data_IF_199224148408
#
_entry.id   IF_199224148408
#
_cell.length_a   1.000
_cell.length_b   1.000
_cell.length_c   1.000
_cell.angle_alpha   90.00
_cell.angle_beta   90.00
_cell.angle_gamma   90.00
#
_symmetry.space_group_name_H-M   'P 1'
#
loop_
_entity.id
_entity.type
_entity.pdbx_description
1 polymer ?
#
# COMPACT_ATOMS: atom_id res chain seq x y z
N UNK A 1 28.19 -24.57 -40.47
CA UNK A 1 29.00 -24.77 -39.69
C UNK A 1 29.23 -25.99 -38.88
N UNK A 2 29.45 -27.44 -39.52
CA UNK A 2 29.68 -28.47 -38.57
C UNK A 2 31.17 -28.81 -38.16
N UNK A 3 31.32 -29.16 -37.17
CA UNK A 3 32.05 -30.05 -36.28
C UNK A 3 32.15 -31.14 -35.52
N UNK A 4 31.33 -32.20 -35.98
CA UNK A 4 32.59 -33.56 -36.05
C UNK A 4 33.58 -33.30 -35.03
N UNK A 5 33.83 -34.39 -34.04
CA UNK A 5 35.67 -35.05 -33.75
C UNK A 5 34.72 -36.07 -33.24
N UNK A 6 35.46 -37.30 -33.95
CA UNK A 6 35.36 -38.83 -33.71
C UNK A 6 37.22 -39.22 -33.02
N UNK A 7 37.25 -39.82 -32.16
CA UNK A 7 38.23 -40.97 -32.23
C UNK A 7 39.01 -40.29 -31.28
N UNK A 8 39.78 -41.67 -29.93
CA UNK A 8 40.68 -42.64 -30.74
C UNK A 8 40.60 -43.66 -29.15
N UNK A 9 41.04 -44.78 -29.28
CA UNK A 9 41.39 -45.71 -28.24
C UNK A 9 42.94 -45.87 -28.52
N UNK A 10 42.92 -45.85 -27.48
CA UNK A 10 44.48 -47.17 -27.16
C UNK A 10 44.36 -48.68 -26.40
N UNK A 11 44.68 -49.47 -27.12
CA UNK A 11 45.14 -50.63 -26.61
C UNK A 11 46.49 -50.48 -25.48
N UNK A 12 46.52 -51.14 -24.50
CA UNK A 12 47.08 -53.02 -24.63
C UNK A 12 47.90 -53.35 -23.52
N UNK A 13 47.70 -54.51 -23.34
CA UNK A 13 48.74 -55.18 -22.23
C UNK A 13 47.86 -55.57 -20.70
N UNK A 14 47.48 -56.80 -20.49
CA UNK A 14 48.04 -58.50 -20.98
C UNK A 14 48.92 -58.29 -19.75
N UNK A 15 48.36 -59.31 -18.79
CA UNK A 15 49.30 -60.65 -18.10
C UNK A 15 48.19 -61.03 -17.29
N UNK A 16 48.34 -62.76 -16.94
CA UNK A 16 47.84 -63.71 -16.33
C UNK A 16 47.95 -63.10 -14.84
N UNK A 17 46.99 -64.26 -14.05
CA UNK A 17 46.92 -64.53 -12.82
C UNK A 17 45.24 -63.88 -13.17
N UNK A 18 44.01 -64.40 -12.76
CA UNK A 18 43.73 -65.43 -11.51
C UNK A 18 42.52 -65.99 -11.78
N UNK A 19 43.24 -67.38 -11.97
CA UNK A 19 42.32 -68.62 -12.58
C UNK A 19 41.78 -68.58 -11.05
N UNK A 20 42.27 -68.39 -9.90
CA UNK A 20 41.78 -69.17 -8.55
C UNK A 20 40.35 -68.41 -7.81
N UNK A 21 40.06 -67.16 -8.30
CA UNK A 21 38.71 -66.55 -7.02
C UNK A 21 37.46 -66.98 -7.95
N UNK A 22 36.88 -67.72 -8.97
CA UNK A 22 36.13 -68.20 -9.47
C UNK A 22 35.13 -68.78 -8.59
N UNK A 23 35.82 -70.05 -7.77
CA UNK A 23 35.04 -70.64 -6.87
C UNK A 23 34.14 -70.00 -5.57
N UNK A 24 34.46 -68.99 -5.03
CA UNK A 24 33.79 -68.43 -4.09
C UNK A 24 32.84 -67.35 -3.90
N UNK A 25 32.50 -67.00 -5.44
CA UNK A 25 31.50 -65.88 -5.29
C UNK A 25 30.52 -66.47 -6.01
N UNK A 26 30.50 -67.99 -6.17
CA UNK A 26 29.17 -68.49 -6.47
C UNK A 26 27.51 -68.91 -5.73
N UNK A 27 27.91 -68.68 -4.45
CA UNK A 27 27.50 -69.21 -3.36
C UNK A 27 27.03 -68.35 -2.57
N UNK A 28 27.34 -66.80 -2.46
CA UNK A 28 27.04 -65.57 -1.61
C UNK A 28 26.37 -64.62 -2.43
N UNK A 29 26.49 -65.09 -4.03
CA UNK A 29 25.48 -64.20 -4.87
C UNK A 29 23.82 -64.25 -4.60
N UNK A 30 23.09 -65.59 -4.45
CA UNK A 30 22.05 -65.72 -5.22
C UNK A 30 21.11 -65.49 -3.32
N UNK A 31 21.47 -65.18 -2.41
CA UNK A 31 20.84 -64.28 -1.23
C UNK A 31 20.76 -63.20 -0.87
N UNK A 32 21.92 -62.54 -1.04
CA UNK A 32 21.98 -61.22 -1.07
C UNK A 32 21.07 -60.07 -2.12
N UNK A 33 21.26 -60.56 -3.25
CA UNK A 33 20.54 -59.55 -4.51
C UNK A 33 19.44 -59.61 -4.11
N UNK A 34 17.97 -60.52 -3.85
CA UNK A 34 17.17 -59.94 -3.71
C UNK A 34 16.59 -59.27 -2.39
N UNK A 35 17.62 -59.25 -1.76
CA UNK A 35 17.06 -58.57 -0.18
C UNK A 35 17.56 -56.88 -0.72
N UNK A 36 19.09 -56.82 -1.01
CA UNK A 36 19.79 -55.33 -1.37
C UNK A 36 18.75 -54.78 -2.59
N UNK A 37 17.55 -55.24 -3.69
CA UNK A 37 16.68 -54.82 -4.14
C UNK A 37 15.21 -54.24 -3.69
N UNK A 38 14.80 -55.31 -2.89
CA UNK A 38 13.81 -54.84 -1.90
C UNK A 38 14.27 -53.97 -1.19
N UNK A 39 15.58 -53.84 -0.34
CA UNK A 39 15.99 -52.82 0.35
C UNK A 39 15.95 -51.49 -0.49
N UNK A 40 16.85 -51.40 -1.47
CA UNK A 40 16.65 -50.02 -2.59
C UNK A 40 15.56 -49.92 -2.80
N UNK A 41 14.22 -50.16 -2.99
CA UNK A 41 12.90 -50.09 -3.50
C UNK A 41 12.64 -48.79 -2.46
N UNK A 42 13.07 -49.26 -0.89
CA UNK A 42 12.43 -48.83 0.09
C UNK A 42 13.01 -47.86 0.54
N UNK A 43 14.44 -47.81 0.36
CA UNK A 43 15.13 -46.37 0.26
C UNK A 43 14.87 -45.79 -0.53
N UNK A 44 14.44 -45.76 -1.87
CA UNK A 44 14.09 -44.89 -3.08
C UNK A 44 13.13 -44.32 -2.96
N UNK A 45 11.61 -45.15 -2.29
CA UNK A 45 10.45 -44.39 -1.56
C UNK A 45 10.52 -43.77 -0.94
N UNK A 46 11.39 -43.74 0.83
CA UNK A 46 11.44 -42.47 1.27
C UNK A 46 11.93 -41.59 0.98
N UNK A 47 13.22 -41.31 0.42
CA UNK A 47 14.39 -40.59 -0.31
C UNK A 47 12.69 -39.21 -1.37
N UNK A 48 12.21 -40.12 -1.80
CA UNK A 48 11.44 -39.25 -3.24
C UNK A 48 10.37 -38.94 -2.03
N UNK A 49 9.66 -39.29 -0.80
CA UNK A 49 8.74 -38.75 -0.15
C UNK A 49 9.18 -37.36 0.79
N UNK A 50 10.70 -37.58 1.33
CA UNK A 50 11.58 -36.49 2.01
C UNK A 50 11.60 -35.47 1.06
N UNK A 51 12.44 -35.58 -0.46
CA UNK A 51 12.53 -34.57 -1.09
C UNK A 51 11.47 -33.76 -1.48
N UNK A 52 10.48 -34.55 -1.75
CA UNK A 52 8.76 -33.48 -2.37
C UNK A 52 8.16 -32.89 -1.19
N UNK A 53 8.74 -34.07 0.47
CA UNK A 53 7.85 -32.77 1.36
C UNK A 53 8.99 -31.56 1.49
N UNK A 54 10.55 -32.29 1.47
CA UNK A 54 11.39 -30.40 1.43
C UNK A 54 11.15 -29.25 0.53
N UNK A 55 10.63 -30.06 -1.02
CA UNK A 55 10.04 -28.98 -1.75
C UNK A 55 9.27 -28.33 -1.36
N UNK A 56 7.93 -29.21 -1.20
CA UNK A 56 6.72 -28.14 -0.48
C UNK A 56 7.16 -27.34 0.56
N UNK A 57 7.82 -27.62 1.43
CA UNK A 57 8.09 -27.07 2.81
C UNK A 57 8.92 -25.77 1.90
N UNK A 58 9.84 -25.43 1.08
CA UNK A 58 10.74 -24.71 0.45
C UNK A 58 9.45 -23.57 0.02
N UNK A 59 8.24 -23.70 -0.43
CA UNK A 59 7.57 -23.40 -1.93
C UNK A 59 6.99 -22.44 -1.07
N UNK A 60 6.29 -22.87 0.94
CA UNK A 60 5.38 -22.05 1.93
C UNK A 60 6.40 -20.70 2.43
N UNK A 61 7.66 -21.40 1.99
CA UNK A 61 8.54 -19.98 3.04
C UNK A 61 9.33 -19.17 1.96
N UNK A 62 8.73 -18.93 0.81
CA UNK A 62 9.00 -17.95 0.15
C UNK A 62 8.59 -16.49 -0.56
N UNK A 63 7.53 -15.83 -0.04
CA UNK A 63 6.50 -14.71 -0.20
C UNK A 63 5.44 -14.58 1.33
N UNK A 64 6.57 -14.38 2.05
CA UNK A 64 5.86 -13.31 3.36
C UNK A 64 6.71 -12.09 3.44
N UNK A 65 7.17 -11.33 2.20
CA UNK A 65 7.05 -9.96 2.32
C UNK A 65 6.61 -9.23 3.01
N UNK A 66 6.47 -8.71 4.12
CA UNK A 66 5.63 -7.62 4.86
C UNK A 66 6.46 -6.66 4.12
N UNK A 67 5.26 -5.60 3.88
CA UNK A 67 5.77 -4.28 2.94
C UNK A 67 6.78 -3.41 4.32
N UNK A 68 7.40 -3.45 3.74
CA UNK A 68 8.88 -2.95 4.21
C UNK A 68 8.05 -1.34 4.83
N UNK A 69 7.90 -1.05 5.75
CA UNK A 69 6.96 0.31 5.93
C UNK A 69 8.05 1.09 6.04
N UNK A 70 8.00 2.04 5.35
CA UNK A 70 8.27 3.41 5.08
C UNK A 70 8.43 3.83 6.64
N UNK A 71 9.57 4.17 7.19
CA UNK A 71 9.82 5.08 8.72
C UNK A 71 9.90 6.71 8.12
N UNK A 72 9.60 7.17 6.93
CA UNK A 72 8.62 8.94 7.01
C UNK A 72 7.33 8.54 6.38
N UNK A 73 6.61 7.21 6.25
CA UNK A 73 5.10 7.77 6.03
C UNK A 73 4.50 7.90 7.64
N UNK A 74 3.55 9.09 6.86
CA UNK A 74 2.91 9.62 8.15
C UNK A 74 1.34 8.70 8.46
N UNK A 75 1.49 7.40 9.24
CA UNK A 75 0.55 6.75 9.46
C UNK A 75 -0.08 7.24 10.75
N UNK A 76 0.08 8.26 11.01
CA UNK A 76 -1.06 9.19 12.30
C UNK A 76 -2.63 8.22 12.28
N UNK A 77 -2.79 8.91 10.93
CA UNK A 77 -4.36 8.46 11.01
C UNK A 77 -4.78 7.08 11.02
N UNK A 78 -3.84 5.96 11.07
CA UNK A 78 -4.43 4.91 10.91
C UNK A 78 -4.03 4.42 12.90
N UNK A 79 -2.34 4.63 13.11
CA UNK A 79 -2.36 4.08 14.26
C UNK A 79 -2.85 5.46 15.22
N UNK A 80 -3.43 6.29 15.11
CA UNK A 80 -4.25 7.47 16.34
C UNK A 80 -3.02 7.71 17.48
N UNK A 81 -2.13 7.84 16.99
CA UNK A 81 -0.67 8.41 17.35
C UNK A 81 -0.28 9.57 17.02
N UNK A 82 0.52 10.57 17.64
CA UNK A 82 0.15 10.89 18.93
C UNK A 82 -1.65 10.70 19.34
N UNK A 83 -2.35 11.39 18.68
CA UNK A 83 -3.71 11.56 19.02
C UNK A 83 -4.72 10.87 18.03
N UNK A 84 -5.80 10.95 18.43
CA UNK A 84 -7.17 10.37 17.69
C UNK A 84 -7.61 11.59 16.43
N UNK A 85 -8.06 11.27 15.32
CA UNK A 85 -8.54 12.23 14.20
C UNK A 85 -9.60 12.72 14.99
N UNK A 86 -10.21 14.05 14.53
CA UNK A 86 -9.42 15.19 14.09
C UNK A 86 -8.09 15.60 14.47
N UNK A 87 -7.70 15.67 15.14
CA UNK A 87 -6.42 15.92 16.00
C UNK A 87 -5.14 15.37 15.18
N UNK A 88 -4.30 16.01 14.79
CA UNK A 88 -2.60 15.59 14.24
C UNK A 88 -1.78 16.05 14.69
N UNK A 89 -0.89 15.18 15.31
CA UNK A 89 0.30 15.78 16.39
C UNK A 89 0.22 16.28 17.29
N UNK A 90 -0.85 16.61 17.89
CA UNK A 90 -1.21 17.60 19.07
C UNK A 90 -1.65 18.73 18.47
N UNK A 91 -2.17 19.17 17.08
CA UNK A 91 -3.21 19.89 16.59
C UNK A 91 -4.15 20.02 16.42
N UNK A 92 -4.85 20.56 16.99
CA UNK A 92 -6.61 20.48 17.65
C UNK A 92 -7.25 21.80 16.50
N UNK A 93 -8.08 21.21 15.48
CA UNK A 93 -8.77 22.35 15.16
C UNK A 93 -9.73 23.50 16.00
N UNK A 94 -9.79 24.73 15.35
CA UNK A 94 -10.45 25.33 16.59
C UNK A 94 -9.78 25.82 18.07
N UNK A 95 -8.67 25.12 18.37
CA UNK A 95 -7.78 25.52 19.43
C UNK A 95 -6.58 25.83 19.10
N UNK A 96 -5.92 25.18 18.08
CA UNK A 96 -3.85 25.33 18.09
C UNK A 96 -4.00 26.77 17.49
N UNK A 97 -2.65 27.61 18.09
CA UNK A 97 -2.39 28.69 17.23
C UNK A 97 -1.80 28.40 16.22
N UNK A 98 -1.32 29.70 15.35
CA UNK A 98 -0.44 29.89 14.21
C UNK A 98 0.87 29.38 14.53
N UNK A 99 1.48 30.25 15.63
CA UNK A 99 2.39 29.72 16.19
C UNK A 99 2.94 28.06 16.62
N UNK A 100 1.57 27.65 17.28
CA UNK A 100 1.97 25.82 17.72
C UNK A 100 1.78 25.07 16.10
N UNK A 101 1.10 25.59 15.12
CA UNK A 101 1.03 24.78 14.02
C UNK A 101 2.33 25.15 13.21
N UNK A 102 3.36 26.10 13.38
CA UNK A 102 4.68 25.92 12.75
C UNK A 102 5.46 25.00 13.55
N UNK A 103 5.70 25.56 14.88
CA UNK A 103 6.38 24.40 15.76
C UNK A 103 6.14 23.32 15.35
N UNK A 104 5.14 22.84 15.59
CA UNK A 104 4.61 21.36 15.40
C UNK A 104 5.22 20.83 13.81
N UNK A 105 5.24 21.63 12.59
CA UNK A 105 5.10 21.06 11.25
C UNK A 105 6.48 21.28 11.42
N UNK A 106 7.68 22.04 11.40
CA UNK A 106 8.77 22.48 11.96
C UNK A 106 9.88 21.07 12.85
N UNK A 107 9.17 20.38 13.75
CA UNK A 107 9.45 19.35 14.52
C UNK A 107 9.48 18.22 13.84
N UNK A 108 8.55 17.55 12.58
CA UNK A 108 8.35 16.36 12.11
C UNK A 108 9.35 16.07 11.38
N UNK A 109 9.56 14.80 11.13
CA UNK A 109 11.20 14.11 10.76
C UNK A 109 10.94 13.85 9.02
N UNK A 110 9.40 13.57 8.70
CA UNK A 110 9.00 13.58 7.03
C UNK A 110 8.80 14.92 6.73
N UNK A 111 9.00 15.95 7.05
CA UNK A 111 8.61 17.59 6.60
C UNK A 111 9.58 17.76 5.62
N UNK A 112 9.81 18.20 4.90
CA UNK A 112 11.05 19.43 4.47
C UNK A 112 10.67 20.77 4.77
N UNK A 113 11.30 21.20 5.74
CA UNK A 113 11.16 22.48 6.30
C UNK A 113 11.73 23.69 5.12
N UNK A 114 12.64 23.34 4.58
CA UNK A 114 12.70 24.46 3.13
C UNK A 114 11.68 24.63 1.88
N UNK A 115 10.67 24.14 2.57
CA UNK A 115 9.10 24.14 1.96
C UNK A 115 8.24 24.51 2.25
N UNK A 116 8.16 24.68 3.49
CA UNK A 116 7.03 25.73 4.27
C UNK A 116 7.21 27.11 3.95
N UNK A 117 5.86 27.22 3.14
CA UNK A 117 5.77 28.03 2.86
C UNK A 117 4.34 29.03 3.45
N UNK A 118 4.16 30.76 3.57
CA UNK A 118 3.01 30.94 4.22
C UNK A 118 2.16 31.95 2.72
N UNK A 119 1.15 32.12 2.75
CA UNK A 119 0.36 32.64 1.70
C UNK A 119 -0.92 32.87 2.19
N UNK A 120 -1.24 34.61 1.87
CA UNK A 120 -2.68 34.96 2.48
C UNK A 120 -3.40 34.46 1.36
N UNK A 121 -4.61 34.19 1.58
CA UNK A 121 -5.94 33.67 1.28
C UNK A 121 -7.20 34.12 1.66
N UNK A 122 -7.72 34.91 1.08
CA UNK A 122 -9.04 34.94 0.85
C UNK A 122 -10.18 33.84 0.56
N UNK A 123 -10.63 33.13 1.28
CA UNK A 123 -11.75 32.38 1.15
C UNK A 123 -12.93 32.42 0.83
N UNK A 124 -13.98 32.12 -0.28
CA UNK A 124 -14.87 32.70 -1.14
C UNK A 124 -15.96 32.75 -0.02
N UNK A 125 -16.30 32.02 1.18
CA UNK A 125 -17.40 32.55 2.22
C UNK A 125 -16.87 33.07 3.49
N UNK A 126 -15.90 33.17 3.85
CA UNK A 126 -15.69 34.44 5.05
C UNK A 126 -15.05 35.65 4.64
N UNK A 127 -15.26 36.54 5.38
CA UNK A 127 -14.92 37.97 5.68
C UNK A 127 -13.39 37.76 5.41
N UNK A 128 -13.16 37.50 6.60
CA UNK A 128 -11.87 37.05 6.97
C UNK A 128 -10.21 36.13 6.23
N UNK A 129 -9.15 37.11 5.76
CA UNK A 129 -8.03 36.67 5.81
C UNK A 129 -7.49 35.45 6.31
N UNK A 130 -7.04 34.04 5.76
CA UNK A 130 -6.65 32.93 5.94
C UNK A 130 -5.26 32.96 5.98
N UNK A 131 -4.45 32.58 6.97
CA UNK A 131 -2.98 32.27 6.71
C UNK A 131 -2.97 30.66 6.28
N UNK A 132 -2.49 30.67 4.95
CA UNK A 132 -2.14 29.00 4.48
C UNK A 132 -0.80 28.97 4.60
N UNK A 133 -0.51 27.37 5.29
CA UNK A 133 0.63 27.23 5.40
C UNK A 133 0.82 25.92 4.89
N UNK A 134 1.47 26.01 3.67
CA UNK A 134 2.25 24.81 3.00
C UNK A 134 2.92 24.52 3.45
N UNK A 135 3.56 22.93 3.17
CA UNK A 135 4.70 22.20 3.63
C UNK A 135 4.67 21.13 2.31
N UNK A 136 5.40 20.31 1.97
CA UNK A 136 6.38 19.25 1.38
C UNK A 136 7.21 18.20 2.11
N UNK A 137 6.72 16.93 1.70
CA UNK A 137 7.59 16.08 2.28
C UNK A 137 9.14 15.16 1.90
N UNK A 138 9.70 14.74 2.97
CA UNK A 138 10.74 14.43 2.76
C UNK A 138 11.10 13.04 1.68
N UNK A 139 10.03 12.56 2.13
CA UNK A 139 9.84 10.90 1.42
C UNK A 139 8.26 10.48 0.83
N UNK A 140 7.76 10.43 0.02
CA UNK A 140 8.75 10.53 -1.17
C UNK A 140 8.56 11.84 -1.80
N UNK A 141 9.65 12.53 -2.02
CA UNK A 141 10.00 13.84 -2.58
C UNK A 141 9.03 14.51 -2.86
N UNK A 142 8.11 15.59 -2.32
CA UNK A 142 6.86 16.09 -2.94
C UNK A 142 6.71 17.28 -2.68
N UNK A 143 6.31 18.40 -3.68
CA UNK A 143 6.45 19.50 -3.58
C UNK A 143 5.03 19.93 -2.60
N UNK A 144 4.08 19.02 -2.21
CA UNK A 144 2.84 19.06 -1.63
C UNK A 144 3.00 17.82 -0.71
N UNK A 145 3.12 17.72 0.77
CA UNK A 145 2.92 17.14 1.57
C UNK A 145 1.37 17.31 2.39
N UNK A 146 1.22 18.45 2.96
CA UNK A 146 -0.17 19.16 3.28
C UNK A 146 -0.12 20.67 3.12
N UNK A 147 -0.94 21.14 3.57
CA UNK A 147 -1.96 22.64 4.00
C UNK A 147 -2.60 22.19 5.52
N UNK A 148 -1.93 23.57 6.38
CA UNK A 148 -2.84 24.19 7.51
C UNK A 148 -3.62 25.63 7.06
N UNK A 149 -4.69 25.62 7.44
CA UNK A 149 -5.44 26.93 7.46
C UNK A 149 -5.66 27.31 8.61
N UNK A 150 -4.86 28.67 8.84
CA UNK A 150 -5.33 29.53 10.21
C UNK A 150 -6.21 30.67 10.11
N UNK A 151 -7.51 31.14 10.82
CA UNK A 151 -8.03 31.95 10.62
C UNK A 151 -8.02 32.58 11.81
N UNK A 152 -7.59 33.93 12.39
CA UNK A 152 -7.76 34.79 13.59
C UNK A 152 -6.92 33.59 14.93
N UNK A 153 -5.94 33.42 14.32
CA UNK A 153 -5.02 32.89 15.29
C UNK A 153 -5.82 31.30 15.73
N UNK A 154 -6.21 31.25 14.91
CA UNK A 154 -6.99 29.44 15.52
C UNK A 154 -7.03 28.41 13.86
N UNK A 155 -6.10 27.31 14.22
CA UNK A 155 -6.58 26.22 13.17
C UNK A 155 -7.59 25.77 12.80
N UNK A 156 -7.92 26.18 11.47
CA UNK A 156 -8.96 25.66 10.98
C UNK A 156 -9.24 24.53 9.85
N UNK A 157 -8.34 24.18 9.21
CA UNK A 157 -8.47 23.10 8.33
C UNK A 157 -6.87 22.55 8.56
N UNK A 158 -6.33 21.57 8.49
CA UNK A 158 -5.66 20.39 7.91
C UNK A 158 -6.12 19.62 7.10
N UNK A 159 -4.75 19.53 5.58
CA UNK A 159 -4.88 18.80 4.81
C UNK A 159 -3.95 18.13 4.77
N UNK A 160 -3.64 16.78 4.89
CA UNK A 160 -2.74 15.80 4.29
C UNK A 160 -2.58 14.99 3.34
N UNK A 161 -1.76 14.82 2.38
CA UNK A 161 -1.13 14.13 1.70
C UNK A 161 -1.15 12.57 2.31
N UNK A 162 -1.77 11.42 1.57
CA UNK A 162 -1.61 10.04 1.76
C UNK A 162 -0.26 9.52 1.22
N UNK A 163 0.69 8.91 1.90
CA UNK A 163 2.15 8.50 1.39
C UNK A 163 2.53 7.72 1.42
N UNK A 164 1.06 6.52 2.15
CA UNK A 164 1.19 5.18 2.35
C UNK A 164 -0.15 4.47 1.25
N UNK A 165 0.00 2.91 1.53
CA UNK A 165 -1.20 2.38 0.90
C UNK A 165 -2.65 2.48 1.73
N UNK A 166 -3.77 3.58 1.74
CA UNK A 166 -4.59 3.77 2.28
C UNK A 166 -6.13 3.17 1.03
N UNK A 167 -6.62 2.78 1.12
CA UNK A 167 -8.24 2.34 0.44
C UNK A 167 -9.50 3.30 1.39
N UNK A 168 -10.48 3.78 0.80
CA UNK A 168 -11.27 3.74 1.42
C UNK A 168 -12.34 3.03 1.83
N UNK A 169 -12.50 1.71 1.71
CA UNK A 169 -12.43 0.32 2.45
C UNK A 169 -12.14 0.62 3.70
N UNK A 170 -11.04 0.78 3.90
CA UNK A 170 -9.98 0.62 5.27
C UNK A 170 -10.31 1.85 6.21
N UNK A 171 -10.86 3.14 5.23
CA UNK A 171 -10.98 4.40 5.84
C UNK A 171 -12.81 4.44 6.16
N UNK A 172 -13.19 3.43 5.67
CA UNK A 172 -14.57 3.16 5.84
C UNK A 172 -15.18 2.24 7.19
N UNK A 173 -13.90 1.28 7.40
CA UNK A 173 -13.92 0.23 8.26
C UNK A 173 -13.43 0.89 9.61
N UNK A 174 -12.68 1.88 9.59
CA UNK A 174 -12.23 2.88 11.01
C UNK A 174 -13.26 3.82 11.01
N UNK A 175 -13.84 4.51 10.48
CA UNK A 175 -15.02 5.66 10.39
C UNK A 175 -16.05 5.05 10.82
N UNK A 176 -16.23 4.25 10.24
CA UNK A 176 -17.70 4.19 9.87
C UNK A 176 -18.45 4.45 8.65
N UNK A 177 -19.62 4.07 8.40
CA UNK A 177 -20.10 4.79 6.37
C UNK A 177 -19.81 6.33 6.81
N UNK A 178 -19.62 6.80 5.80
CA UNK A 178 -19.51 8.62 5.42
C UNK A 178 -21.36 8.87 5.43
N UNK A 179 -21.90 10.21 5.51
CA UNK A 179 -23.11 10.53 5.69
C UNK A 179 -23.39 10.66 4.40
N UNK A 180 -21.80 11.14 3.06
CA UNK A 180 -22.25 11.83 2.00
C UNK A 180 -20.88 11.38 0.90
N UNK A 181 -21.28 11.39 -0.26
CA UNK A 181 -20.18 11.41 -1.31
C UNK A 181 -20.38 12.70 -1.92
N UNK A 182 -19.50 13.35 -2.55
CA UNK A 182 -19.04 14.35 -3.55
C UNK A 182 -17.96 13.93 -4.39
N UNK A 183 -18.36 14.36 -5.65
CA UNK A 183 -17.72 13.90 -7.05
C UNK A 183 -17.97 14.71 -8.07
N UNK A 184 -16.92 15.03 -9.10
CA UNK A 184 -16.48 16.01 -10.03
C UNK A 184 -15.89 15.79 -10.69
N UNK A 185 -16.27 16.08 -12.06
CA UNK A 185 -15.43 15.37 -13.01
C UNK A 185 -14.18 17.07 -13.00
N UNK A 186 -12.90 17.40 -13.37
CA UNK A 186 -12.14 18.12 -13.45
C UNK A 186 -11.08 18.24 -14.60
N UNK A 187 -10.57 19.39 -14.95
CA UNK A 187 -9.86 19.06 -16.11
C UNK A 187 -10.23 19.36 -17.44
N UNK A 188 -9.81 20.31 -18.20
CA UNK A 188 -10.05 20.73 -19.76
C UNK A 188 -9.55 19.31 -20.55
N UNK A 189 -8.83 19.04 -20.28
CA UNK A 189 -7.85 17.92 -21.09
C UNK A 189 -8.01 16.87 -21.45
N UNK A 190 -7.39 16.81 -19.86
CA UNK A 190 -7.11 15.00 -19.43
C UNK A 190 -8.44 15.49 -18.01
N UNK A 191 -10.01 15.51 -18.21
CA UNK A 191 -10.58 15.20 -17.33
C UNK A 191 -10.50 13.88 -16.56
N UNK A 192 -10.47 14.62 -15.16
CA UNK A 192 -10.49 13.00 -14.05
C UNK A 192 -11.53 13.25 -13.24
N UNK A 193 -11.82 12.07 -12.79
CA UNK A 193 -12.95 12.20 -11.58
C UNK A 193 -12.55 12.09 -10.40
N UNK A 194 -12.89 13.07 -9.10
CA UNK A 194 -12.49 12.57 -8.09
C UNK A 194 -13.72 12.41 -7.37
N UNK A 195 -13.21 11.88 -6.14
CA UNK A 195 -14.23 11.18 -5.10
C UNK A 195 -13.70 11.66 -3.70
N UNK A 196 -14.74 12.53 -3.12
CA UNK A 196 -14.84 12.70 -1.97
C UNK A 196 -15.85 11.90 -0.85
N UNK A 197 -15.28 11.29 0.13
CA UNK A 197 -15.89 10.70 1.40
C UNK A 197 -16.31 11.73 2.43
N UNK A 198 -17.26 11.86 3.13
CA UNK A 198 -17.69 13.33 3.66
C UNK A 198 -17.87 12.12 5.43
N UNK A 199 -17.06 13.01 6.53
CA UNK A 199 -17.63 12.76 7.94
C UNK A 199 -17.87 13.89 8.83
N UNK A 200 -18.98 14.46 8.17
CA UNK A 200 -19.01 15.99 9.14
C UNK A 200 -19.01 15.56 10.78
N UNK A 201 -19.85 14.89 11.16
CA UNK A 201 -20.23 14.83 12.73
C UNK A 201 -18.74 14.43 13.05
N UNK A 202 -17.59 14.00 11.95
CA UNK A 202 -16.45 13.25 12.92
C UNK A 202 -15.25 14.78 12.80
N UNK A 203 -15.86 15.91 11.39
CA UNK A 203 -14.55 17.16 10.90
C UNK A 203 -13.79 16.16 9.89
N UNK A 204 -14.25 15.02 9.61
CA UNK A 204 -12.91 14.56 8.44
C UNK A 204 -13.98 14.41 7.08
N UNK A 205 -12.97 14.63 6.03
CA UNK A 205 -13.26 14.26 4.41
C UNK A 205 -11.69 13.53 4.16
N UNK A 206 -12.20 12.43 3.03
CA UNK A 206 -10.95 12.23 2.35
C UNK A 206 -11.40 12.43 0.68
N UNK A 207 -10.35 11.97 -0.04
CA UNK A 207 -10.15 12.09 -0.98
C UNK A 207 -9.92 11.26 -2.08
N UNK A 208 -9.87 10.79 -3.35
CA UNK A 208 -9.50 10.11 -3.97
C UNK A 208 -8.53 10.78 -4.59
N UNK A 209 -6.89 10.18 -5.01
CA UNK A 209 -6.39 10.45 -6.63
C UNK A 209 -7.13 10.17 -7.89
N UNK A 210 -6.85 11.27 -8.63
CA UNK A 210 -7.15 11.37 -9.79
C UNK A 210 -7.67 10.35 -10.07
N UNK A 211 -8.92 9.84 -10.58
CA UNK A 211 -9.55 8.49 -11.32
C UNK A 211 -10.11 8.96 -12.74
N UNK A 212 -10.21 8.23 -13.56
CA UNK A 212 -10.69 8.39 -15.01
C UNK A 212 -12.44 8.59 -14.75
N UNK A 213 -12.24 9.20 -15.82
CA UNK A 213 -13.77 9.96 -16.14
C UNK A 213 -14.70 9.42 -15.81
N UNK A 214 -14.62 8.23 -16.50
CA UNK A 214 -16.05 6.80 -16.51
C UNK A 214 -16.31 6.62 -15.02
N UNK A 215 -15.45 6.50 -14.24
CA UNK A 215 -16.25 6.35 -12.98
C UNK A 215 -17.17 6.97 -12.13
N UNK A 216 -16.88 8.35 -12.36
CA UNK A 216 -17.61 9.73 -11.94
C UNK A 216 -19.28 9.49 -12.74
N UNK A 217 -19.65 9.27 -14.38
CA UNK A 217 -20.11 8.80 -15.38
C UNK A 217 -21.09 7.82 -14.18
N UNK A 218 -20.57 6.67 -14.09
CA UNK A 218 -20.97 5.28 -13.26
C UNK A 218 -21.91 5.66 -12.12
N UNK A 219 -21.24 6.45 -11.06
CA UNK A 219 -21.80 7.21 -9.76
C UNK A 219 -23.08 8.22 -10.66
N UNK A 220 -23.07 9.13 -11.24
CA UNK A 220 -24.13 9.59 -11.75
C UNK A 220 -25.12 8.57 -12.46
N UNK A 221 -25.05 8.12 -13.00
CA UNK A 221 -25.52 6.87 -13.77
C UNK A 221 -26.56 6.21 -12.45
N UNK A 222 -25.95 6.19 -11.40
CA UNK A 222 -26.26 4.77 -10.43
C UNK A 222 -26.21 3.70 -10.84
N UNK A 223 -25.19 3.37 -11.95
CA UNK A 223 -24.53 2.41 -12.39
C UNK A 223 -23.90 1.38 -11.36
N UNK A 224 -22.91 2.71 -10.66
CA UNK A 224 -21.58 1.47 -9.95
C UNK A 224 -22.03 2.55 -8.43
N UNK A 225 -22.06 1.24 -7.42
CA UNK A 225 -21.57 2.00 -5.90
C UNK A 225 -19.84 2.75 -5.88
N UNK A 226 -19.57 2.96 -4.97
CA UNK A 226 -18.05 3.37 -4.76
C UNK A 226 -17.57 1.68 -4.64
N UNK A 227 -16.34 1.93 -5.54
CA UNK A 227 -15.01 0.89 -5.43
C UNK A 227 -14.70 0.66 -4.16
N UNK A 228 -14.46 -0.32 -3.16
CA UNK A 228 -13.97 -0.33 -1.80
C UNK A 228 -12.42 -0.28 -2.06
N UNK A 229 -11.86 -0.68 -3.48
CA UNK A 229 -10.07 -0.43 -3.42
C UNK A 229 -9.65 1.19 -3.72
N UNK A 230 -10.62 1.95 -3.94
CA UNK A 230 -9.91 3.76 -4.70
C UNK A 230 -9.22 3.98 -3.38
N UNK A 231 -8.16 4.25 -3.47
CA UNK A 231 -7.38 4.69 -3.01
C UNK A 231 -7.53 6.42 -2.26
N UNK A 232 -7.60 6.53 -1.25
CA UNK A 232 -7.33 7.39 -0.51
C UNK A 232 -6.17 8.19 -0.63
N UNK A 233 -6.02 9.84 -1.86
CA UNK A 233 -4.83 10.41 -1.76
C UNK A 233 -5.12 11.32 -0.74
N UNK A 234 -5.48 11.79 -0.33
CA UNK A 234 -5.86 12.97 0.58
C UNK A 234 -6.50 12.62 1.70
N UNK A 235 -6.37 13.47 2.98
CA UNK A 235 -7.35 13.24 4.15
C UNK A 235 -7.41 14.84 4.68
N UNK A 236 -8.37 15.46 5.19
CA UNK A 236 -8.78 16.67 5.65
C UNK A 236 -9.43 16.47 7.05
N UNK A 237 -8.88 17.32 7.63
CA UNK A 237 -9.56 17.56 9.09
C UNK A 237 -10.35 19.62 8.99
N UNK A 238 -11.55 19.49 9.18
CA UNK A 238 -11.77 20.94 9.04
C UNK A 238 -12.69 20.81 10.45
N UNK A 239 -13.20 22.50 10.38
CA UNK A 239 -13.76 22.97 11.62
C UNK A 239 -15.35 22.67 11.16
N UNK A 240 -16.51 21.97 11.84
CA UNK A 240 -17.86 21.75 11.24
C UNK A 240 -18.22 22.56 10.57
N UNK A 241 -18.32 24.26 10.63
CA UNK A 241 -18.89 25.62 9.99
C UNK A 241 -18.40 25.42 8.68
N UNK A 242 -16.83 24.47 8.55
CA UNK A 242 -16.91 24.77 6.98
C UNK A 242 -17.19 23.47 6.17
N UNK A 243 -18.06 22.32 6.98
CA UNK A 243 -18.72 21.71 5.49
C UNK A 243 -19.83 22.68 5.19
N UNK A 244 -19.71 22.48 4.27
CA UNK A 244 -20.39 23.48 3.02
C UNK A 244 -21.83 22.74 3.14
N UNK A 245 -22.96 23.02 3.50
CA UNK A 245 -24.51 22.41 3.22
C UNK A 245 -24.69 21.82 1.46
N UNK A 246 -23.95 22.28 0.68
CA UNK A 246 -23.62 22.24 -0.78
C UNK A 246 -22.31 22.01 -0.97
N UNK A 247 -22.25 20.94 -1.62
CA UNK A 247 -20.43 20.88 -2.30
C UNK A 247 -19.60 22.15 -2.92
N UNK A 248 -18.92 22.36 -3.48
CA UNK A 248 -18.37 22.85 -4.18
C UNK A 248 -19.05 22.80 -5.39
N UNK A 249 -19.14 24.48 -6.40
CA UNK A 249 -20.08 24.63 -7.04
C UNK A 249 -19.75 23.43 -8.62
N UNK A 250 -18.49 22.65 -8.42
CA UNK A 250 -18.43 21.69 -9.62
C UNK A 250 -18.38 20.26 -8.47
N UNK A 251 -18.93 20.30 -7.36
CA UNK A 251 -19.25 18.60 -7.29
C UNK A 251 -20.73 18.85 -7.10
N UNK A 252 -21.08 17.33 -7.48
CA UNK A 252 -22.19 16.90 -6.80
C UNK A 252 -22.07 15.86 -5.44
N UNK A 253 -22.93 16.17 -5.07
CA UNK A 253 -23.26 15.30 -3.41
C UNK A 253 -24.59 14.50 -3.63
N UNK A 254 -24.41 13.19 -3.32
CA UNK A 254 -25.13 12.56 -3.33
C UNK A 254 -25.13 11.74 -1.83
N UNK A 255 -26.41 10.77 -1.01
CA UNK A 255 -26.10 10.23 0.39
C UNK A 255 -25.26 9.09 0.06
N UNK A 256 -24.29 8.67 1.03
CA UNK A 256 -24.02 7.29 0.95
C UNK A 256 -24.21 6.22 0.16
N UNK A 257 -23.97 5.25 -0.90
CA UNK A 257 -24.84 4.51 -1.65
C UNK A 257 -24.24 3.07 -1.30
N UNK A 258 -23.03 3.17 -0.52
CA UNK A 258 -22.42 1.95 -0.22
C UNK A 258 -21.14 1.37 -1.33
N UNK A 259 -20.63 0.64 -0.75
CA UNK A 259 -19.30 0.12 -1.97
C UNK A 259 -20.33 -1.13 -2.78
N UNK A 260 -19.35 -1.34 -3.85
CA UNK A 260 -19.88 -2.30 -5.08
C UNK A 260 -19.96 -3.33 -4.43
N UNK A 261 -20.71 -4.12 -4.65
CA UNK A 261 -20.15 -5.54 -4.61
C UNK A 261 -19.34 -6.31 -5.51
N UNK A 262 -18.43 -7.01 -4.86
CA UNK A 262 -17.50 -7.73 -5.71
C UNK A 262 -17.79 -8.71 -6.95
#
# INVERSE_FOLDING_TARGET
>A
MPMSTQGRKPERGGTHHEAWFYMLRGRFRIFVKPYLELIASQVQRKIVLWLVLALFGWITVGCNQQPTKDPLADESFLTEQPCAPPCWYGLELDISTEEEVYSVIESLPFVDPATIRESQQHWLSYENVETAIDFGCLHPQEHFCGEMRVAQDKLKLISLLVNYDLSFETVVDKLGPPEYVDYGIYGPEDSYCLIKLNWPEQSIVTRSLPLPMEDCIAIEQGKNRIFPNIKAGVIIYMVRERFLDRPASLDLRIQWPGFAEP
#
